data_IF_930395847893
#
_entry.id   IF_930395847893
#
_cell.length_a   1.000
_cell.length_b   1.000
_cell.length_c   1.000
_cell.angle_alpha   90.00
_cell.angle_beta   90.00
_cell.angle_gamma   90.00
#
_symmetry.space_group_name_H-M   'P 1'
#
loop_
_entity.id
_entity.type
_entity.pdbx_description
1 polymer ?
#
# COMPACT_ATOMS: atom_id res chain seq x y z
N UNK A 1 11.77 8.29 10.75
CA UNK A 1 10.93 6.97 9.98
C UNK A 1 11.57 5.75 10.67
N UNK A 2 10.50 4.97 11.02
CA UNK A 2 11.10 3.52 11.66
C UNK A 2 10.84 2.35 10.85
N UNK A 3 11.50 1.67 10.80
CA UNK A 3 11.73 0.13 10.21
C UNK A 3 11.55 -0.30 10.95
N UNK A 4 10.95 -1.72 10.59
CA UNK A 4 10.62 -2.67 11.67
C UNK A 4 10.64 -3.78 10.91
N UNK A 5 11.72 -4.85 10.52
CA UNK A 5 11.98 -5.53 10.08
C UNK A 5 11.61 -7.07 10.67
N UNK A 6 11.13 -8.07 9.74
CA UNK A 6 10.79 -9.16 10.49
C UNK A 6 12.16 -10.42 10.29
N UNK A 7 12.57 -10.37 9.51
CA UNK A 7 14.05 -11.19 9.62
C UNK A 7 15.35 -10.00 10.03
N UNK A 8 15.52 -10.28 11.26
CA UNK A 8 16.68 -10.27 11.70
C UNK A 8 18.91 -10.21 10.88
N UNK A 9 18.03 -11.13 9.83
CA UNK A 9 19.03 -11.36 9.04
C UNK A 9 19.38 -10.60 7.89
N UNK A 10 18.26 -9.56 7.51
CA UNK A 10 18.38 -8.49 6.63
C UNK A 10 19.03 -7.45 6.85
N UNK A 11 20.31 -7.17 6.31
CA UNK A 11 21.33 -6.12 6.34
C UNK A 11 20.84 -5.28 5.53
N UNK A 12 20.08 -4.51 6.08
CA UNK A 12 19.66 -2.98 5.42
C UNK A 12 20.88 -1.80 5.70
N UNK A 13 20.99 -1.27 4.54
CA UNK A 13 22.36 -0.82 4.69
C UNK A 13 21.33 1.37 5.12
N UNK A 14 22.02 1.29 6.03
CA UNK A 14 21.40 2.38 6.71
C UNK A 14 21.68 4.06 6.75
N UNK A 15 22.11 4.20 5.25
CA UNK A 15 22.98 5.28 5.18
C UNK A 15 22.19 6.61 5.59
N UNK A 16 20.52 6.64 6.37
CA UNK A 16 19.72 7.30 6.70
C UNK A 16 19.83 7.65 8.02
N UNK A 17 20.62 9.00 8.88
CA UNK A 17 21.26 8.77 10.12
C UNK A 17 19.71 8.82 11.15
N UNK A 18 18.52 9.26 10.47
CA UNK A 18 17.20 9.57 11.14
C UNK A 18 16.37 8.76 11.33
N UNK A 19 16.79 7.13 10.57
CA UNK A 19 15.70 5.65 10.31
C UNK A 19 15.96 5.32 11.39
N UNK A 20 15.04 4.78 12.07
CA UNK A 20 14.95 4.05 13.73
C UNK A 20 14.50 2.47 13.23
N UNK A 21 15.36 1.43 13.96
CA UNK A 21 14.58 -0.09 13.58
C UNK A 21 13.98 -0.29 14.87
N UNK A 22 12.91 -0.78 15.35
CA UNK A 22 12.29 -1.42 16.26
C UNK A 22 11.97 -3.29 15.77
N UNK A 23 11.15 -3.91 16.66
CA UNK A 23 10.73 -4.95 16.13
C UNK A 23 9.25 -4.43 15.78
N UNK A 24 8.97 -5.37 14.82
CA UNK A 24 6.83 -4.97 14.60
C UNK A 24 5.99 -4.61 15.49
N UNK A 25 6.13 -5.91 16.59
CA UNK A 25 5.09 -5.53 17.76
C UNK A 25 5.33 -4.13 18.28
N UNK A 26 6.48 -3.58 18.44
CA UNK A 26 6.80 -2.54 19.56
C UNK A 26 6.44 -1.31 18.83
N UNK A 27 6.69 -1.48 17.18
CA UNK A 27 5.94 -0.31 16.06
C UNK A 27 4.37 -0.10 16.48
N UNK A 28 3.95 -1.09 16.52
CA UNK A 28 2.49 -1.18 16.61
C UNK A 28 1.85 -0.51 17.43
N UNK A 29 2.63 -0.40 18.89
CA UNK A 29 2.42 0.07 20.05
C UNK A 29 2.43 1.62 20.70
N UNK A 30 3.41 1.93 19.30
CA UNK A 30 3.33 3.20 19.65
C UNK A 30 2.41 4.28 18.64
N UNK A 31 2.50 5.65 19.15
CA UNK A 31 2.01 6.42 18.64
C UNK A 31 2.30 6.92 17.12
N UNK A 32 1.70 6.64 15.84
CA UNK A 32 2.13 6.51 14.91
C UNK A 32 1.25 7.72 13.93
N UNK A 33 1.59 8.87 13.13
CA UNK A 33 1.21 9.26 12.26
C UNK A 33 0.89 8.73 11.33
N UNK A 34 1.60 7.81 10.62
CA UNK A 34 0.78 6.83 9.47
C UNK A 34 2.03 5.36 9.66
N UNK A 35 1.47 3.95 9.11
CA UNK A 35 1.85 3.29 9.24
C UNK A 35 1.66 2.67 8.09
N UNK A 36 2.81 1.61 7.18
CA UNK A 36 2.89 0.81 6.12
C UNK A 36 2.98 -0.37 6.48
N UNK A 37 2.35 -1.24 5.77
CA UNK A 37 2.77 -2.80 5.79
C UNK A 37 2.59 -3.24 4.54
N UNK A 38 3.53 -4.51 4.83
CA UNK A 38 3.42 -5.40 3.24
C UNK A 38 5.00 -5.98 2.75
N UNK A 39 5.19 -5.06 2.11
CA UNK A 39 7.05 -5.34 1.99
C UNK A 39 7.43 -5.83 2.84
N UNK A 40 8.11 -7.28 2.18
CA UNK A 40 8.83 -8.30 2.84
C UNK A 40 8.03 -9.05 4.01
N UNK A 41 6.81 -8.75 4.13
CA UNK A 41 6.16 -9.53 5.48
C UNK A 41 6.08 -10.91 5.53
N UNK A 42 6.02 -11.65 4.32
CA UNK A 42 5.46 -13.01 4.20
C UNK A 42 3.92 -13.12 4.48
N UNK A 43 3.47 -14.61 4.31
CA UNK A 43 2.08 -14.82 4.37
C UNK A 43 1.79 -15.61 5.57
N UNK A 44 2.71 -16.04 6.48
CA UNK A 44 2.98 -17.07 7.44
C UNK A 44 1.72 -16.26 8.48
N UNK A 45 1.48 -16.98 9.69
CA UNK A 45 0.18 -16.73 10.85
C UNK A 45 0.62 -15.37 11.74
N UNK A 46 2.25 -15.35 11.84
CA UNK A 46 2.88 -14.03 12.84
C UNK A 46 2.54 -12.70 11.37
N UNK A 47 2.70 -12.83 10.46
CA UNK A 47 2.26 -11.67 9.22
C UNK A 47 1.10 -11.44 8.91
N UNK A 48 -0.29 -12.55 9.11
CA UNK A 48 -1.22 -12.52 9.70
C UNK A 48 -1.89 -11.50 10.63
N UNK A 49 -1.16 -11.92 11.66
CA UNK A 49 -1.40 -11.37 12.72
C UNK A 49 -0.80 -9.85 13.03
N UNK A 50 0.22 -9.48 12.34
CA UNK A 50 0.50 -8.32 12.21
C UNK A 50 0.14 -7.34 11.46
N UNK A 51 -0.95 -7.69 10.19
CA UNK A 51 -1.66 -6.89 9.92
C UNK A 51 -2.77 -7.24 10.34
N UNK A 52 -3.19 -7.90 10.98
CA UNK A 52 -5.06 -8.02 12.02
C UNK A 52 -4.21 -6.52 12.56
N UNK A 53 -3.04 -6.40 13.68
CA UNK A 53 -2.77 -5.35 14.60
C UNK A 53 -2.37 -4.27 13.50
N UNK A 54 -2.38 -4.09 12.59
CA UNK A 54 -2.23 -2.79 11.80
C UNK A 54 -3.66 -2.47 11.22
N UNK A 55 -4.76 -3.64 10.70
CA UNK A 55 -6.19 -2.88 10.35
C UNK A 55 -6.41 -2.23 11.71
N UNK A 56 -6.39 -2.45 12.96
CA UNK A 56 -6.92 -2.37 14.11
C UNK A 56 -5.83 -0.59 14.74
N UNK A 57 -5.11 -0.08 14.19
CA UNK A 57 -4.42 1.13 14.46
C UNK A 57 -5.06 2.15 14.18
N UNK A 58 -5.24 3.32 14.88
CA UNK A 58 -6.16 4.09 14.43
C UNK A 58 -5.38 5.35 13.57
N UNK A 59 -4.29 4.91 13.29
CA UNK A 59 -3.48 6.19 12.44
C UNK A 59 -4.09 5.53 10.83
N UNK A 60 -3.44 6.38 9.77
CA UNK A 60 -3.53 6.12 8.50
C UNK A 60 -2.41 5.08 8.06
N UNK A 61 -3.23 4.22 7.31
CA UNK A 61 -2.57 3.12 6.77
C UNK A 61 -2.27 2.70 5.37
N UNK A 62 -0.55 2.15 5.10
CA UNK A 62 -0.55 2.36 3.52
C UNK A 62 0.00 0.53 3.62
N UNK A 63 -1.10 -0.22 2.65
CA UNK A 63 -1.05 -1.67 2.01
C UNK A 63 -0.44 -1.90 0.75
N UNK A 64 0.51 -2.83 0.81
CA UNK A 64 1.43 -3.25 -0.27
C UNK A 64 1.57 -4.44 -0.26
N UNK A 65 2.02 -4.97 -1.35
CA UNK A 65 2.49 -6.56 -1.18
C UNK A 65 2.09 -7.54 -0.83
N UNK A 66 2.71 -8.42 0.12
CA UNK A 66 2.38 -9.49 0.99
C UNK A 66 0.95 -8.60 1.76
N UNK A 67 0.66 -7.86 2.64
CA UNK A 67 -0.11 -7.68 3.07
C UNK A 67 -1.71 -7.61 1.69
N UNK A 68 -1.38 -7.04 1.01
CA UNK A 68 -2.64 -7.13 -0.12
C UNK A 68 -3.23 -8.33 -0.51
N UNK A 69 -2.15 -9.67 -0.30
CA UNK A 69 -2.31 -11.02 -0.53
C UNK A 69 -2.88 -11.48 0.38
N UNK A 70 -2.49 -11.24 2.08
CA UNK A 70 -2.88 -11.58 3.11
C UNK A 70 -5.01 -11.30 3.16
N UNK A 71 -4.44 -9.89 2.52
CA UNK A 71 -6.09 -9.43 2.55
C UNK A 71 -7.31 -10.12 1.56
N UNK A 72 -6.41 -10.44 0.79
CA UNK A 72 -7.09 -11.51 -0.62
C UNK A 72 -7.47 -12.59 0.10
N UNK A 73 -7.20 -13.11 1.06
CA UNK A 73 -6.95 -14.63 1.23
C UNK A 73 -8.05 -14.69 2.01
N UNK A 74 -8.31 -13.52 2.91
CA UNK A 74 -9.42 -13.31 3.80
C UNK A 74 -10.33 -12.80 3.54
N UNK A 75 -12.00 -12.58 3.11
CA UNK A 75 -12.94 -11.42 3.18
C UNK A 75 -12.84 -11.33 4.20
N UNK A 76 -12.60 -11.62 5.78
CA UNK A 76 -13.24 -10.78 6.88
C UNK A 76 -12.05 -9.61 7.24
N UNK A 77 -11.24 -9.87 6.49
CA UNK A 77 -9.80 -8.82 6.23
C UNK A 77 -10.47 -7.48 6.07
N UNK A 78 -11.34 -7.68 4.64
CA UNK A 78 -11.38 -6.88 3.54
C UNK A 78 -12.47 -6.24 4.43
N UNK A 79 -13.74 -6.73 4.80
CA UNK A 79 -14.61 -6.13 5.74
C UNK A 79 -14.06 -5.38 6.80
N UNK A 80 -12.98 -5.74 8.01
CA UNK A 80 -12.34 -4.98 8.91
C UNK A 80 -11.91 -3.45 7.88
N UNK A 81 -10.95 -3.55 6.86
CA UNK A 81 -10.45 -2.47 6.53
C UNK A 81 -11.45 -1.84 5.84
N UNK A 82 -12.87 -2.00 5.11
CA UNK A 82 -13.66 -1.00 5.08
C UNK A 82 -14.29 -0.66 5.77
N UNK A 83 -14.50 -1.25 7.27
CA UNK A 83 -14.80 -0.62 8.32
C UNK A 83 -14.33 0.43 9.27
N UNK A 84 -12.57 0.71 8.86
CA UNK A 84 -11.73 1.48 9.24
C UNK A 84 -12.22 3.14 9.11
N UNK A 85 -11.95 3.61 10.25
CA UNK A 85 -12.23 5.31 10.05
C UNK A 85 -11.14 6.23 9.38
N UNK A 86 -9.95 5.45 10.22
CA UNK A 86 -8.87 5.89 9.15
C UNK A 86 -8.78 5.69 8.24
N UNK A 87 -8.06 6.61 6.97
CA UNK A 87 -8.13 6.18 5.97
C UNK A 87 -6.73 5.32 5.76
N UNK A 88 -7.21 4.48 4.61
CA UNK A 88 -6.08 3.58 4.04
C UNK A 88 -5.71 3.56 2.28
N UNK A 89 -4.69 3.62 1.86
CA UNK A 89 -4.25 4.08 0.48
C UNK A 89 -3.86 2.52 0.26
N UNK A 90 -3.95 1.80 -0.77
CA UNK A 90 -4.01 0.49 -1.18
C UNK A 90 -2.72 0.64 -2.42
N UNK A 91 -1.61 -0.11 -3.26
CA UNK A 91 -0.77 0.02 -4.46
C UNK A 91 -0.90 -1.43 -5.10
N UNK A 92 -1.94 -1.77 -5.26
CA UNK A 92 -1.37 -2.99 -5.97
C UNK A 92 -1.40 -3.14 -7.53
N UNK A 93 -0.34 -4.05 -7.99
CA UNK A 93 0.03 -4.46 -9.34
C UNK A 93 -1.32 -5.36 -9.74
N UNK A 94 -1.15 -5.30 -11.03
CA UNK A 94 -2.69 -6.08 -11.46
C UNK A 94 -3.12 -7.63 -10.48
N UNK A 95 -2.01 -8.21 -10.55
CA UNK A 95 -2.21 -9.61 -10.30
C UNK A 95 -2.16 -9.48 -8.25
N UNK A 96 -2.15 -8.43 -7.66
CA UNK A 96 -3.02 -8.25 -6.24
C UNK A 96 -4.31 -7.65 -6.79
N UNK A 97 -4.57 -6.60 -7.45
CA UNK A 97 -5.92 -6.33 -7.88
C UNK A 97 -7.04 -7.60 -8.44
N UNK A 98 -6.37 -8.70 -9.12
CA UNK A 98 -6.95 -9.49 -9.87
C UNK A 98 -7.40 -10.63 -8.29
N UNK A 99 -6.49 -10.46 -7.26
CA UNK A 99 -6.72 -11.60 -6.25
C UNK A 99 -8.07 -11.11 -5.14
N UNK A 100 -7.76 -9.45 -5.11
CA UNK A 100 -8.56 -8.94 -3.85
C UNK A 100 -9.81 -8.69 -4.93
N UNK A 101 -10.23 -8.83 -6.22
CA UNK A 101 -11.17 -8.88 -6.51
C UNK A 101 -12.03 -10.55 -6.82
N UNK A 102 -11.28 -11.26 -6.85
CA UNK A 102 -11.24 -13.25 -6.96
C UNK A 102 -11.59 -12.45 -9.33
N UNK A 103 -11.02 -12.15 -9.91
CA UNK A 103 -11.06 -11.53 -11.20
C UNK A 103 -9.67 -12.78 -11.37
N UNK A 104 -9.38 -12.59 -13.37
CA UNK A 104 -7.79 -12.58 -13.31
C UNK A 104 -7.31 -11.33 -14.23
N UNK A 105 -5.73 -11.42 -13.80
CA UNK A 105 -5.13 -10.13 -14.50
C UNK A 105 -5.38 -9.60 -15.51
N UNK A 106 -6.02 -11.02 -16.39
CA UNK A 106 -6.17 -10.03 -17.75
C UNK A 106 -7.61 -9.39 -17.78
N UNK A 107 -8.52 -10.17 -17.17
CA UNK A 107 -9.61 -8.72 -16.98
C UNK A 107 -9.41 -7.63 -16.27
N UNK A 108 -8.73 -7.73 -15.43
CA UNK A 108 -7.94 -5.80 -14.66
C UNK A 108 -7.23 -4.78 -15.48
N UNK A 109 -6.85 -5.63 -16.37
CA UNK A 109 -5.85 -5.25 -17.63
C UNK A 109 -7.04 -4.50 -18.66
N UNK A 110 -7.92 -5.42 -18.88
CA UNK A 110 -8.93 -5.11 -19.84
C UNK A 110 -9.61 -3.70 -19.59
N UNK A 111 -10.46 -3.84 -18.20
CA UNK A 111 -10.53 -2.20 -17.61
C UNK A 111 -9.62 -2.07 -16.43
N UNK A 112 -8.75 -1.42 -16.30
CA UNK A 112 -8.41 -1.04 -15.20
C UNK A 112 -8.89 0.22 -14.50
N UNK A 113 -9.40 1.22 -15.43
CA UNK A 113 -10.35 2.45 -14.55
C UNK A 113 -11.07 1.72 -13.45
N UNK A 114 -12.07 0.89 -14.18
CA UNK A 114 -13.15 0.29 -13.58
C UNK A 114 -13.07 -0.73 -12.24
N UNK A 115 -11.39 -1.53 -12.92
CA UNK A 115 -11.30 -2.37 -11.47
C UNK A 115 -10.66 -1.38 -10.26
N UNK A 116 -10.00 -0.52 -10.17
CA UNK A 116 -9.19 0.57 -9.86
C UNK A 116 -10.64 0.99 -8.63
N UNK A 117 -11.69 1.72 -9.19
CA UNK A 117 -12.49 2.27 -8.75
C UNK A 117 -13.83 1.06 -7.81
N UNK A 118 -13.57 -0.14 -8.43
CA UNK A 118 -14.67 -1.51 -7.94
C UNK A 118 -13.43 -1.62 -6.41
N UNK A 119 -12.12 -1.85 -6.75
CA UNK A 119 -11.46 -2.04 -5.42
C UNK A 119 -11.72 -0.51 -4.07
N UNK A 120 -11.29 0.30 -4.98
CA UNK A 120 -11.52 1.65 -3.53
C UNK A 120 -13.10 2.22 -3.28
N UNK A 121 -14.56 1.32 -4.22
CA UNK A 121 -15.52 1.54 -3.05
C UNK A 121 -15.79 0.44 -2.57
N UNK A 122 -15.38 -0.78 -3.05
CA UNK A 122 -15.47 -2.11 -2.20
C UNK A 122 -14.68 -1.93 -0.87
N UNK A 123 -13.48 -1.38 -0.91
CA UNK A 123 -12.78 -1.27 0.11
C UNK A 123 -12.67 -0.22 0.86
N UNK A 124 -13.56 1.03 0.64
CA UNK A 124 -13.40 2.26 1.08
C UNK A 124 -12.55 3.11 1.38
N UNK A 125 -11.30 2.31 0.38
CA UNK A 125 -9.92 3.00 0.15
C UNK A 125 -9.47 4.09 -1.02
N UNK A 126 -8.51 4.47 -0.96
CA UNK A 126 -7.61 5.13 -2.30
C UNK A 126 -6.83 4.04 -2.80
N UNK A 127 -6.59 3.79 -3.98
CA UNK A 127 -6.51 2.88 -4.82
C UNK A 127 -5.67 3.04 -6.03
N UNK A 128 -4.16 3.06 -5.74
CA UNK A 128 -3.22 3.00 -6.84
C UNK A 128 -3.02 1.72 -7.63
N UNK A 129 -3.60 1.11 -8.86
CA UNK A 129 -3.43 0.14 -9.66
C UNK A 129 -2.21 0.07 -10.75
N UNK A 130 -1.04 -0.71 -10.17
CA UNK A 130 0.07 0.08 -10.42
C UNK A 130 0.10 -0.58 -11.79
N UNK A 131 1.23 -0.30 -12.84
CA UNK A 131 1.19 -0.34 -14.16
C UNK A 131 1.68 0.92 -15.05
N UNK A 132 1.29 0.85 -16.50
CA UNK A 132 2.00 1.63 -17.54
C UNK A 132 0.25 2.34 -17.04
N UNK A 133 0.75 3.91 -17.24
CA UNK A 133 -0.50 4.72 -16.67
C UNK A 133 -1.48 4.18 -15.37
N UNK A 134 -0.47 4.37 -14.40
CA UNK A 134 -0.96 4.05 -12.80
C UNK A 134 -2.42 5.01 -12.74
N UNK A 135 -3.37 3.67 -12.50
CA UNK A 135 -4.52 4.45 -11.93
C UNK A 135 -4.87 4.75 -10.42
N UNK A 136 -4.76 6.11 -10.35
CA UNK A 136 -5.40 6.28 -8.71
C UNK A 136 -6.89 6.53 -8.34
N UNK A 137 -7.77 5.92 -7.68
CA UNK A 137 -9.33 5.82 -7.38
C UNK A 137 -9.56 6.09 -5.94
N UNK A 138 -10.22 6.98 -5.87
CA UNK A 138 -11.07 7.39 -4.82
C UNK A 138 -12.66 6.98 -4.11
N UNK A 139 -12.52 6.71 -2.95
CA UNK A 139 -13.93 6.17 -2.51
C UNK A 139 -14.95 6.98 -2.94
N UNK A 140 -15.21 8.52 -3.09
CA UNK A 140 -16.16 8.88 -3.39
C UNK A 140 -16.10 9.12 -5.85
N UNK A 141 -15.44 8.04 -5.81
CA UNK A 141 -15.71 7.65 -7.28
C UNK A 141 -14.93 8.11 -8.29
N UNK A 142 -14.00 9.36 -7.58
CA UNK A 142 -12.86 10.03 -8.96
C UNK A 142 -11.58 9.12 -9.55
N UNK A 143 -11.39 9.43 -10.15
CA UNK A 143 -10.19 8.80 -10.56
C UNK A 143 -9.28 9.32 -11.44
N UNK A 144 -8.19 9.34 -11.40
CA UNK A 144 -7.26 9.94 -12.10
C UNK A 144 -6.28 8.90 -12.76
N UNK A 145 -5.59 9.07 -14.03
CA UNK A 145 -3.98 8.27 -14.77
C UNK A 145 -3.12 8.88 -14.81
N UNK A 146 -1.99 8.52 -14.22
CA UNK A 146 -0.98 8.95 -14.03
C UNK A 146 -0.33 8.86 -15.46
N UNK A 147 0.31 9.96 -16.22
CA UNK A 147 1.52 10.06 -16.93
C UNK A 147 2.83 9.63 -16.91
N UNK A 148 3.27 9.79 -15.90
CA UNK A 148 4.60 10.20 -15.32
C UNK A 148 4.95 8.30 -15.55
N UNK A 149 6.42 8.19 -15.58
CA UNK A 149 7.28 7.14 -15.52
C UNK A 149 6.73 6.34 -16.78
N UNK A 150 8.41 4.90 -16.77
CA UNK A 150 8.08 4.42 -17.69
C UNK A 150 8.74 2.76 -17.84
N UNK A 151 9.21 2.29 -18.70
CA UNK A 151 9.60 0.86 -18.61
C UNK A 151 10.10 0.62 -17.51
N UNK A 152 11.49 1.93 -16.76
CA UNK A 152 12.53 1.53 -16.25
C UNK A 152 11.99 1.38 -14.57
N UNK A 153 10.60 1.65 -14.40
CA UNK A 153 10.24 1.31 -12.91
C UNK A 153 9.75 -0.39 -13.53
N UNK A 154 9.73 -0.87 -13.94
CA UNK A 154 9.69 -2.35 -13.65
C UNK A 154 10.71 -3.36 -13.16
N UNK A 155 11.10 -2.76 -12.22
CA UNK A 155 12.59 -3.05 -11.41
C UNK A 155 11.81 -3.91 -9.87
N UNK A 156 12.79 -4.47 -9.34
CA UNK A 156 12.54 -5.15 -7.86
C UNK A 156 12.75 -3.77 -6.69
N UNK A 157 11.80 -3.52 -6.31
CA UNK A 157 12.14 -2.58 -5.23
C UNK A 157 11.11 -0.83 -5.45
N UNK A 158 10.22 -1.03 -6.99
CA UNK A 158 10.12 0.10 -7.44
C UNK A 158 8.59 0.36 -6.64
N UNK A 159 8.04 -0.95 -6.40
CA UNK A 159 7.02 -0.72 -5.75
C UNK A 159 7.26 -0.05 -3.92
N UNK A 160 8.18 -0.74 -3.49
CA UNK A 160 8.29 -0.23 -1.94
C UNK A 160 9.13 0.68 -1.86
N UNK A 161 9.13 2.02 -2.72
CA UNK A 161 9.55 3.39 -3.22
C UNK A 161 8.49 4.11 -2.96
N UNK A 162 7.36 3.41 -3.62
CA UNK A 162 5.79 4.40 -4.00
C UNK A 162 5.55 4.10 -2.72
N UNK A 163 4.98 3.22 -1.81
CA UNK A 163 4.66 2.63 -0.81
C UNK A 163 5.67 3.49 0.49
N UNK A 164 6.93 3.49 0.40
CA UNK A 164 7.82 4.84 1.24
C UNK A 164 7.02 5.92 1.20
N UNK A 165 6.85 6.90 -0.22
CA UNK A 165 7.11 8.23 -0.44
C UNK A 165 4.99 8.15 -0.23
N UNK A 166 4.21 7.50 -0.10
CA UNK A 166 3.04 7.56 0.37
C UNK A 166 2.73 7.53 1.62
N UNK A 167 3.77 6.97 2.29
CA UNK A 167 3.67 7.10 3.93
C UNK A 167 4.35 8.56 4.37
N UNK A 168 5.43 8.43 3.63
CA UNK A 168 5.99 10.08 4.14
C UNK A 168 5.16 11.20 3.82
N UNK A 169 4.39 11.40 2.81
CA UNK A 169 3.47 12.02 2.53
C UNK A 169 2.42 12.02 3.37
N UNK A 170 1.70 10.91 3.94
CA UNK A 170 0.96 11.15 4.79
C UNK A 170 1.42 11.10 6.08
N UNK A 171 2.75 11.13 6.67
CA UNK A 171 3.11 11.46 7.83
C UNK A 171 3.51 12.90 8.29
N UNK A 172 3.58 13.69 6.55
CA UNK A 172 3.71 15.13 6.81
C UNK A 172 2.54 15.89 6.81
N UNK A 173 1.05 15.29 6.73
CA UNK A 173 -0.42 15.57 6.42
C UNK A 173 -0.89 15.62 5.46
N UNK A 174 -0.54 15.30 4.59
CA UNK A 174 -1.22 15.89 3.48
C UNK A 174 -2.37 15.09 3.51
N UNK A 175 -3.82 15.40 2.55
CA UNK A 175 -4.88 14.97 2.56
C UNK A 175 -4.59 13.16 2.12
N UNK A 176 -4.87 12.14 2.34
CA UNK A 176 -5.20 10.86 1.63
C UNK A 176 -5.05 10.26 0.20
N UNK A 177 -6.21 11.34 -0.32
CA UNK A 177 -6.30 11.09 -1.78
C UNK A 177 -4.58 11.84 -2.36
N UNK A 178 -4.74 13.15 -2.21
CA UNK A 178 -3.65 14.17 -2.38
C UNK A 178 -2.37 13.08 -2.18
N UNK A 179 -1.93 12.68 -1.10
CA UNK A 179 -0.32 11.69 -0.74
C UNK A 179 -0.54 10.70 -1.46
N UNK A 180 -1.55 9.99 -2.50
CA UNK A 180 -1.36 8.85 -2.83
C UNK A 180 -1.10 9.46 -4.19
N UNK A 181 -2.04 10.72 -5.11
CA UNK A 181 -1.48 11.09 -6.02
C UNK A 181 -0.25 11.76 -6.71
N UNK A 182 0.08 12.61 -5.06
CA UNK A 182 1.44 12.90 -5.49
C UNK A 182 2.46 12.12 -5.44
N UNK A 183 2.66 10.82 -4.58
CA UNK A 183 3.06 10.10 -4.90
C UNK A 183 3.70 9.22 -5.71
N UNK A 184 2.53 8.66 -6.40
CA UNK A 184 2.62 8.43 -7.86
C UNK A 184 3.33 8.85 -8.71
N UNK A 185 2.79 10.20 -8.75
CA UNK A 185 3.52 11.08 -9.48
C UNK A 185 4.70 11.31 -9.63
N UNK A 186 5.51 11.97 -8.22
CA UNK A 186 6.38 11.93 -8.13
C UNK A 186 7.48 10.32 -8.40
N UNK A 187 7.08 9.60 -8.09
CA UNK A 187 7.25 7.84 -8.35
C UNK A 187 7.94 7.74 -9.52
N UNK A 188 6.71 8.29 -10.51
CA UNK A 188 7.07 8.30 -12.07
C UNK A 188 8.12 9.45 -12.66
N UNK A 189 8.29 10.78 -11.67
CA UNK A 189 9.38 11.13 -11.86
C UNK A 189 11.06 10.98 -11.66
N UNK A 190 11.11 9.75 -11.03
CA UNK A 190 11.94 9.79 -9.78
C UNK A 190 13.15 8.93 -10.28
N UNK A 191 13.04 8.72 -11.78
CA UNK A 191 13.95 7.14 -12.51
C UNK A 191 14.45 8.20 -13.18
#
# INVERSE_FOLDING_TARGET
>A
MTLAPLDERLVVDYAEPRLMVAAPEALLKAKLDALAIGPGLGQDTRAAALLDAALAAPCPLVLDADALNLLAAAPARQERLAARQAPTLLTPHPGEAARLLGRTPADIQADRVGAALRLSTHLRSHVALKGAGTVVAHPDGRYLVNATGGPWLAQAGAGDRLTGMALALLGQGLAPGDALEAAVWLHGCSA
#
